data_IF_407679710267
#
_entry.id   IF_407679710267
#
_cell.length_a   1.000
_cell.length_b   1.000
_cell.length_c   1.000
_cell.angle_alpha   90.00
_cell.angle_beta   90.00
_cell.angle_gamma   90.00
#
_symmetry.space_group_name_H-M   'P 1'
#
loop_
_entity.id
_entity.type
_entity.pdbx_description
1 polymer ?
#
# COMPACT_ATOMS: atom_id res chain seq x y z
N UNK A 1 -10.66 2.68 4.35
CA UNK A 1 -9.83 3.43 3.59
C UNK A 1 -10.24 3.36 1.91
N UNK A 2 -10.56 4.30 1.05
CA UNK A 2 -10.31 4.66 -0.33
C UNK A 2 -8.93 4.55 -1.12
N UNK A 3 -9.32 4.24 -1.96
CA UNK A 3 -8.41 3.90 -3.14
C UNK A 3 -7.32 5.41 -2.85
N UNK A 4 -8.30 6.38 -3.31
CA UNK A 4 -7.26 7.50 -3.23
C UNK A 4 -6.84 7.82 -1.62
N UNK A 5 -6.86 7.73 -0.88
CA UNK A 5 -6.36 7.50 0.70
C UNK A 5 -5.26 6.86 0.64
N UNK A 6 -5.36 5.50 -0.33
CA UNK A 6 -4.77 4.60 -0.08
C UNK A 6 -3.18 5.20 -0.80
N UNK A 7 -3.00 5.50 -2.08
CA UNK A 7 -2.50 6.37 -2.73
C UNK A 7 -2.01 7.35 -2.10
N UNK A 8 -2.47 8.38 -1.50
CA UNK A 8 -2.00 9.18 -0.61
C UNK A 8 -1.27 8.56 0.52
N UNK A 9 -1.57 8.14 1.26
CA UNK A 9 -0.99 7.48 2.06
C UNK A 9 1.09 6.81 1.43
N UNK A 10 0.64 6.11 0.04
CA UNK A 10 1.91 5.87 -0.57
C UNK A 10 2.68 6.88 -0.70
N UNK A 11 2.26 7.79 -0.80
CA UNK A 11 3.34 9.18 -1.26
C UNK A 11 3.76 9.36 -0.24
N UNK A 12 2.72 9.90 0.74
CA UNK A 12 3.27 10.36 2.21
C UNK A 12 4.66 9.54 2.74
N UNK A 13 4.26 8.17 2.93
CA UNK A 13 5.29 7.05 3.42
C UNK A 13 6.62 6.97 2.45
N UNK A 14 6.41 6.91 1.22
CA UNK A 14 7.75 6.21 0.19
C UNK A 14 8.23 7.96 -0.44
N UNK A 15 7.48 8.51 -0.57
CA UNK A 15 7.44 9.49 -1.93
C UNK A 15 6.99 9.33 -3.12
N UNK A 16 6.98 10.37 -4.05
CA UNK A 16 6.00 9.63 -5.49
C UNK A 16 6.94 8.83 -6.38
N UNK A 17 8.24 8.56 -6.26
CA UNK A 17 8.94 7.69 -7.28
C UNK A 17 8.75 6.31 -6.67
N UNK A 18 9.72 6.39 -5.20
CA UNK A 18 9.50 5.17 -4.61
C UNK A 18 8.32 4.48 -4.61
N UNK A 19 6.82 5.38 -4.11
CA UNK A 19 5.96 4.82 -4.10
C UNK A 19 5.58 4.02 -4.97
N UNK A 20 5.67 5.20 -6.20
CA UNK A 20 4.67 4.37 -7.66
C UNK A 20 5.48 2.82 -7.84
N UNK A 21 7.04 2.81 -7.65
CA UNK A 21 7.60 1.44 -7.90
C UNK A 21 6.98 0.45 -7.11
N UNK A 22 6.75 0.16 -5.70
CA UNK A 22 6.16 -0.34 -4.75
C UNK A 22 4.92 -0.50 -5.52
N UNK A 23 4.11 0.00 -5.24
CA UNK A 23 2.72 0.34 -6.29
C UNK A 23 2.46 -1.37 -7.33
N UNK A 24 3.37 -0.45 -8.36
CA UNK A 24 3.88 -1.51 -9.47
C UNK A 24 4.51 -2.66 -9.94
N UNK A 25 5.71 -2.48 -8.67
CA UNK A 25 6.70 -3.39 -9.04
C UNK A 25 6.64 -4.50 -7.94
N UNK A 26 6.23 -4.13 -6.52
CA UNK A 26 6.86 -5.37 -5.22
C UNK A 26 5.59 -6.20 -5.08
N UNK A 27 5.95 -7.65 -5.31
CA UNK A 27 5.28 -8.51 -5.04
C UNK A 27 4.99 -8.60 -3.91
N UNK A 28 3.37 -8.90 -3.16
CA UNK A 28 3.19 -8.84 -1.54
C UNK A 28 2.84 -10.40 -1.57
N UNK A 29 3.60 -11.68 -1.29
CA UNK A 29 3.32 -12.87 -1.13
C UNK A 29 2.53 -12.93 -0.54
N UNK A 30 1.85 -12.23 0.40
CA UNK A 30 0.55 -13.10 1.30
C UNK A 30 -0.66 -12.58 0.24
N UNK A 31 -0.14 -11.84 -0.63
CA UNK A 31 -1.80 -11.58 -1.16
C UNK A 31 -1.40 -12.24 -2.79
N UNK A 32 -0.45 -12.39 -2.85
CA UNK A 32 -0.09 -13.11 -4.28
C UNK A 32 -0.15 -12.18 -5.78
N UNK A 33 0.00 -10.82 -5.48
CA UNK A 33 -0.16 -9.76 -5.97
C UNK A 33 0.78 -8.64 -5.78
N UNK A 34 0.84 -7.92 -7.07
CA UNK A 34 1.42 -6.46 -6.37
C UNK A 34 0.86 -5.52 -5.90
N UNK A 35 0.47 -4.65 -5.13
CA UNK A 35 -0.39 -3.67 -4.40
C UNK A 35 -1.36 -3.36 -5.58
N UNK A 36 -0.89 -3.11 -6.70
CA UNK A 36 -1.73 -2.49 -7.91
C UNK A 36 -2.70 -3.59 -8.57
N UNK A 37 -2.08 -4.87 -9.03
CA UNK A 37 -3.06 -5.83 -9.13
C UNK A 37 -3.51 -6.41 -7.83
N UNK A 38 -3.58 -6.59 -7.24
CA UNK A 38 -4.43 -6.66 -6.03
C UNK A 38 -5.69 -6.00 -5.79
N UNK A 39 -5.56 -4.63 -5.83
CA UNK A 39 -6.55 -3.08 -5.61
C UNK A 39 -7.64 -4.15 -6.91
N UNK A 40 -7.26 -3.50 -8.05
CA UNK A 40 -7.81 -4.39 -9.44
C UNK A 40 -8.71 -5.83 -9.19
N UNK A 41 -8.16 -6.66 -8.52
CA UNK A 41 -9.08 -7.42 -8.13
C UNK A 41 -9.92 -7.81 -6.96
N UNK A 42 -10.09 -6.67 -6.32
CA UNK A 42 -10.84 -6.34 -5.41
C UNK A 42 -10.83 -6.22 -4.14
N UNK A 43 -9.54 -6.47 -3.56
CA UNK A 43 -9.06 -6.47 -2.51
C UNK A 43 -9.03 -4.96 -1.65
N UNK A 44 -9.37 -5.01 -0.81
CA UNK A 44 -10.01 -4.07 0.17
C UNK A 44 -8.71 -2.95 0.18
N UNK A 45 -8.09 -1.51 0.00
CA UNK A 45 -7.00 -0.93 0.40
C UNK A 45 -6.59 -1.13 1.60
N UNK A 46 -7.43 -1.14 3.03
CA UNK A 46 -6.75 -1.04 3.74
C UNK A 46 -5.86 -2.54 4.16
N UNK A 47 -6.59 -3.60 3.72
CA UNK A 47 -4.85 -4.99 3.71
C UNK A 47 -4.39 -4.98 2.70
N UNK A 48 -4.07 -4.12 1.57
CA UNK A 48 -3.37 -3.81 0.92
C UNK A 48 -2.38 -3.11 1.28
N UNK A 49 -2.49 -1.83 2.05
CA UNK A 49 -2.04 -1.17 2.65
C UNK A 49 -0.96 -1.54 3.76
N UNK A 50 -1.86 -2.54 4.72
CA UNK A 50 -1.05 -3.19 5.98
C UNK A 50 -0.04 -4.03 5.17
N UNK A 51 -0.23 -4.80 4.40
CA UNK A 51 0.58 -6.06 3.32
C UNK A 51 2.05 -5.05 2.94
N UNK A 52 1.64 -3.76 2.34
CA UNK A 52 2.86 -3.25 1.73
C UNK A 52 3.56 -2.56 2.96
N UNK A 53 3.19 -2.14 3.71
CA UNK A 53 3.89 -1.60 4.82
C UNK A 53 4.54 -2.54 5.45
N UNK A 54 3.93 -4.04 6.01
CA UNK A 54 4.74 -4.90 6.73
C UNK A 54 5.99 -5.65 5.80
N UNK A 55 5.65 -5.40 4.54
CA UNK A 55 6.56 -5.94 3.50
C UNK A 55 7.54 -5.47 2.97
N UNK A 56 7.19 -3.43 3.65
CA UNK A 56 8.62 -2.98 3.28
C UNK A 56 9.27 -2.63 5.06
N UNK A 57 8.85 -3.40 5.56
CA UNK A 57 9.10 -3.24 6.92
C UNK A 57 9.17 -1.73 7.61
N UNK A 58 8.02 -0.88 7.14
CA UNK A 58 7.31 0.61 7.54
C UNK A 58 6.10 0.14 8.45
N UNK A 59 5.41 -0.90 9.01
CA UNK A 59 4.63 -0.99 9.82
C UNK A 59 4.11 -0.01 10.37
N UNK A 60 5.39 0.97 10.82
CA UNK A 60 5.00 2.38 11.48
C UNK A 60 3.98 2.97 11.06
N UNK A 61 3.70 2.80 9.68
CA UNK A 61 3.19 3.70 8.77
C UNK A 61 1.57 2.69 8.53
N UNK A 62 1.30 1.95 9.03
CA UNK A 62 -0.10 1.11 8.92
C UNK A 62 -0.90 1.69 9.58
N UNK A 63 -1.06 2.23 10.27
CA UNK A 63 -1.87 3.72 10.99
C UNK A 63 -2.19 4.91 10.54
N UNK A 64 -1.28 5.18 9.48
CA UNK A 64 -1.20 6.74 9.09
C UNK A 64 -2.63 7.34 8.70
N UNK A 65 -3.59 6.20 8.16
CA UNK A 65 -4.66 6.48 7.90
C UNK A 65 -5.41 6.84 8.74
N UNK A 66 -5.06 6.41 10.42
CA UNK A 66 -5.78 7.16 11.21
C UNK A 66 -6.04 8.22 12.16
N UNK A 67 -4.92 8.85 11.72
CA UNK A 67 -4.27 10.12 12.27
C UNK A 67 -5.00 11.47 11.72
N UNK A 68 -5.78 11.45 10.29
CA UNK A 68 -7.01 12.10 9.94
C UNK A 68 -8.21 12.04 10.83
#
# INVERSE_FOLDING_TARGET
MKHSEFYEAVEATFGSALGRSYVSDLYLASLGATARDALSAGVSPDEVWAQLCEETGREDARWIHRLD
#
